data_IF_773618063293
#
_entry.id   IF_773618063293
#
_cell.length_a   1.000
_cell.length_b   1.000
_cell.length_c   1.000
_cell.angle_alpha   90.00
_cell.angle_beta   90.00
_cell.angle_gamma   90.00
#
_symmetry.space_group_name_H-M   'P 1'
#
loop_
_entity.id
_entity.type
_entity.pdbx_description
1 polymer ?
#
# COMPACT_ATOMS: atom_id res chain seq x y z
N UNK A 1 8.15 -22.85 13.56
CA UNK A 1 6.60 -23.47 13.67
C UNK A 1 6.00 -21.69 12.79
N UNK A 2 4.90 -22.22 12.01
CA UNK A 2 4.02 -21.53 11.30
C UNK A 2 2.98 -21.15 12.31
N UNK A 3 2.74 -20.23 11.96
CA UNK A 3 1.39 -19.34 12.87
C UNK A 3 0.13 -19.26 11.76
N UNK A 4 -0.88 -20.09 12.18
CA UNK A 4 -1.89 -19.64 11.57
C UNK A 4 -3.12 -19.09 11.79
N UNK A 5 -3.49 -17.68 12.08
CA UNK A 5 -4.29 -16.61 12.82
C UNK A 5 -5.48 -17.22 12.20
N UNK A 6 -6.76 -17.07 12.88
CA UNK A 6 -7.97 -17.06 12.48
C UNK A 6 -8.62 -16.07 12.02
N UNK A 7 -8.39 -14.75 12.66
CA UNK A 7 -8.58 -13.44 12.96
C UNK A 7 -7.24 -12.20 12.55
N UNK A 8 -7.87 -11.57 11.84
CA UNK A 8 -6.96 -10.09 11.41
C UNK A 8 -7.85 -9.18 12.39
N UNK A 9 -6.97 -7.88 13.13
CA UNK A 9 -7.90 -6.99 14.09
C UNK A 9 -7.21 -5.46 12.96
N UNK A 10 -8.85 -5.09 12.35
CA UNK A 10 -8.33 -3.74 11.29
C UNK A 10 -8.42 -2.75 12.30
N UNK A 11 -7.58 -1.79 12.52
CA UNK A 11 -7.62 -0.65 12.66
C UNK A 11 -8.96 -0.20 12.95
N UNK A 12 -9.55 0.13 11.70
CA UNK A 12 -11.04 0.68 11.74
C UNK A 12 -11.95 -0.28 11.56
N UNK A 13 -11.89 -1.97 11.03
CA UNK A 13 -13.33 -2.57 10.85
C UNK A 13 -13.07 -3.80 11.49
N UNK A 14 -12.49 -3.77 12.63
CA UNK A 14 -12.74 -4.16 13.55
C UNK A 14 -12.34 -5.96 13.29
N UNK A 15 -12.97 -7.00 13.93
CA UNK A 15 -12.13 -8.38 13.29
C UNK A 15 -12.83 -8.95 12.06
N UNK A 16 -11.99 -9.25 11.08
CA UNK A 16 -12.49 -10.11 9.91
C UNK A 16 -11.87 -11.45 10.05
N UNK A 17 -12.36 -12.38 9.42
CA UNK A 17 -11.47 -13.86 9.18
C UNK A 17 -10.44 -13.86 8.53
N UNK A 18 -9.09 -13.88 8.84
CA UNK A 18 -7.87 -14.38 8.49
C UNK A 18 -7.60 -15.47 7.72
N UNK A 19 -8.20 -15.40 6.04
CA UNK A 19 -7.60 -16.95 5.32
C UNK A 19 -6.65 -16.74 4.51
N UNK A 20 -6.13 -17.66 3.74
CA UNK A 20 -4.90 -17.57 3.42
C UNK A 20 -5.01 -17.14 1.82
N UNK A 21 -6.22 -16.62 1.20
CA UNK A 21 -6.70 -15.73 0.49
C UNK A 21 -6.33 -14.41 0.61
N UNK A 22 -6.81 -14.03 1.97
CA UNK A 22 -6.68 -12.69 2.57
C UNK A 22 -5.10 -12.59 2.56
N UNK A 23 -4.39 -13.33 3.02
CA UNK A 23 -2.62 -13.03 3.26
C UNK A 23 -2.50 -12.94 1.54
N UNK A 24 -2.53 -14.10 0.71
CA UNK A 24 -2.01 -13.80 -0.59
C UNK A 24 -2.47 -12.66 -1.24
N UNK A 25 -3.65 -12.09 -1.03
CA UNK A 25 -3.71 -11.01 -1.39
C UNK A 25 -3.45 -9.45 -0.77
N UNK A 26 -3.05 -9.65 0.86
CA UNK A 26 -2.44 -8.32 1.37
C UNK A 26 -0.74 -8.56 0.41
N UNK A 27 -0.04 -9.91 0.71
CA UNK A 27 1.31 -9.94 0.00
C UNK A 27 1.28 -8.93 -1.54
N UNK A 28 -0.02 -9.31 -2.24
CA UNK A 28 0.05 -8.99 -3.59
C UNK A 28 -0.15 -7.40 -3.77
N UNK A 29 -0.78 -7.10 -2.94
CA UNK A 29 -0.95 -5.59 -2.87
C UNK A 29 0.21 -4.90 -2.29
N UNK A 30 1.23 -5.33 -1.34
CA UNK A 30 2.39 -4.67 -0.79
C UNK A 30 3.29 -4.79 -1.92
N UNK A 31 3.40 -5.78 -2.51
CA UNK A 31 4.46 -5.95 -3.39
C UNK A 31 3.99 -4.46 -4.72
N UNK A 32 2.90 -4.81 -4.73
CA UNK A 32 2.34 -3.15 -6.03
C UNK A 32 2.70 -2.52 -5.31
N UNK A 33 2.66 -1.99 -4.06
CA UNK A 33 2.93 -0.82 -3.53
C UNK A 33 4.83 -0.69 -3.81
N UNK A 34 5.17 -1.82 -3.39
CA UNK A 34 6.72 -0.85 -3.65
C UNK A 34 7.06 -1.16 -5.18
N UNK A 35 6.19 -1.98 -6.18
CA UNK A 35 6.74 -1.48 -7.55
C UNK A 35 6.54 -0.49 -7.58
N UNK A 36 5.49 0.69 -7.35
CA UNK A 36 4.83 1.55 -7.84
C UNK A 36 5.83 2.77 -6.99
N UNK A 37 6.37 2.91 -5.88
CA UNK A 37 7.56 3.28 -4.98
C UNK A 37 8.58 3.70 -5.89
N UNK A 38 9.58 2.30 -6.82
CA UNK A 38 10.56 1.77 -7.47
C UNK A 38 9.75 2.87 -8.68
N UNK A 39 9.07 2.63 -9.28
CA UNK A 39 8.94 3.55 -10.31
C UNK A 39 8.25 4.92 -10.20
N UNK A 40 8.27 5.45 -9.44
CA UNK A 40 8.19 6.94 -9.05
C UNK A 40 9.48 7.73 -8.53
N UNK A 41 10.62 6.39 -7.98
CA UNK A 41 11.36 7.09 -7.00
C UNK A 41 12.22 7.99 -7.84
N UNK A 42 12.25 8.49 -8.95
CA UNK A 42 13.47 9.40 -9.43
C UNK A 42 12.22 10.89 -9.63
N UNK A 43 10.78 10.88 -9.50
CA UNK A 43 10.16 11.50 -9.79
C UNK A 43 10.12 12.86 -9.50
N UNK A 44 9.87 14.38 -9.55
CA UNK A 44 10.04 15.54 -8.97
C UNK A 44 8.95 15.32 -7.96
N UNK A 45 8.97 15.74 -6.49
CA UNK A 45 8.13 15.74 -5.89
C UNK A 45 7.41 14.01 -5.34
N UNK A 46 8.61 13.26 -5.31
CA UNK A 46 8.59 12.18 -4.88
C UNK A 46 7.03 11.40 -4.20
N UNK A 47 6.91 11.73 -3.49
CA UNK A 47 6.13 11.46 -2.21
C UNK A 47 4.59 11.52 -3.01
N UNK A 48 4.15 13.05 -3.34
CA UNK A 48 3.28 13.17 -4.21
C UNK A 48 2.96 12.49 -5.14
N UNK A 49 4.09 11.83 -6.18
CA UNK A 49 3.90 11.05 -7.09
C UNK A 49 3.55 9.80 -7.05
N UNK A 50 3.82 9.04 -5.62
CA UNK A 50 3.73 7.75 -4.70
C UNK A 50 2.64 7.77 -4.73
N UNK A 51 1.79 8.83 -3.93
CA UNK A 51 0.67 8.99 -3.22
C UNK A 51 -0.49 9.21 -4.25
N UNK A 52 -0.23 9.66 -5.38
CA UNK A 52 -1.28 9.48 -6.36
C UNK A 52 -1.20 8.05 -7.57
N UNK A 53 0.01 7.65 -7.26
CA UNK A 53 0.14 6.77 -8.26
C UNK A 53 -0.71 5.07 -7.43
N UNK A 54 -0.73 5.28 -6.06
CA UNK A 54 -0.98 4.38 -4.97
C UNK A 54 -2.96 4.30 -5.24
N UNK A 55 -3.39 5.46 -5.03
CA UNK A 55 -4.40 6.00 -5.51
C UNK A 55 -5.51 5.93 -6.44
N UNK A 56 -4.63 5.84 -7.53
CA UNK A 56 -4.68 5.30 -8.64
C UNK A 56 -5.41 3.90 -9.12
N UNK A 57 -3.93 2.78 -8.34
CA UNK A 57 -4.28 1.35 -8.20
C UNK A 57 -4.96 1.22 -6.79
N UNK A 58 -5.35 1.81 -6.12
CA UNK A 58 -6.48 1.60 -5.20
C UNK A 58 -7.55 1.46 -5.94
N UNK A 59 -7.87 2.44 -6.22
CA UNK A 59 -9.76 2.93 -7.39
C UNK A 59 -9.45 1.66 -8.22
N UNK A 60 -8.33 1.41 -8.74
CA UNK A 60 -8.63 0.29 -9.86
C UNK A 60 -8.49 -1.20 -8.96
N UNK A 61 -8.32 -1.44 -7.96
CA UNK A 61 -8.48 -3.01 -7.11
C UNK A 61 -9.86 -2.57 -6.58
N UNK A 62 -10.30 -1.04 -6.19
CA UNK A 62 -11.60 -1.38 -5.85
C UNK A 62 -12.84 -1.43 -6.54
N UNK A 63 -12.50 -1.24 -8.13
CA UNK A 63 -13.64 -1.72 -9.10
C UNK A 63 -13.44 -2.92 -9.52
N UNK A 64 -12.22 -3.26 -9.73
CA UNK A 64 -11.96 -4.90 -9.82
C UNK A 64 -13.07 -5.81 -8.59
N UNK A 65 -12.40 -5.10 -7.53
CA UNK A 65 -13.39 -6.24 -6.54
C UNK A 65 -15.19 -5.72 -6.29
N UNK A 66 -15.37 -5.08 -7.41
CA UNK A 66 -16.78 -4.71 -7.26
C UNK A 66 -17.94 -3.66 -6.26
N UNK A 67 -16.43 -2.63 -6.08
CA UNK A 67 -16.95 -1.56 -5.18
C UNK A 67 -17.90 -0.90 -6.03
N UNK A 68 -19.97 -0.36 -5.27
CA UNK A 68 -20.02 0.44 -6.41
C UNK A 68 -20.53 1.72 -5.65
N UNK A 69 -19.46 2.30 -4.69
CA UNK A 69 -19.90 3.41 -4.23
C UNK A 69 -18.77 4.49 -4.65
N UNK A 70 -19.64 5.84 -4.86
CA UNK A 70 -18.89 6.97 -5.82
C UNK A 70 -17.62 7.10 -5.54
N UNK A 71 -16.40 7.40 -6.65
CA UNK A 71 -15.41 7.45 -5.98
C UNK A 71 -15.10 8.63 -5.48
N UNK A 72 -15.23 9.44 -5.01
CA UNK A 72 -15.42 10.48 -3.64
C UNK A 72 -15.22 10.15 -2.35
N UNK A 73 -16.38 8.86 -2.38
CA UNK A 73 -16.34 8.41 -0.89
C UNK A 73 -15.31 7.36 -0.47
N UNK A 74 -14.59 6.83 -2.04
CA UNK A 74 -13.57 5.68 -1.97
C UNK A 74 -12.30 6.54 -1.85
N UNK A 75 -12.36 8.08 -2.53
CA UNK A 75 -11.19 8.51 -2.02
C UNK A 75 -10.46 9.17 -0.33
N UNK A 76 -11.71 9.22 0.12
CA UNK A 76 -12.32 9.92 1.48
C UNK A 76 -11.78 8.86 2.38
N UNK A 77 -11.93 7.54 2.09
CA UNK A 77 -11.85 6.01 2.59
C UNK A 77 -9.95 5.67 2.69
N UNK A 78 -9.24 6.00 1.61
CA UNK A 78 -8.32 5.85 1.24
C UNK A 78 -6.78 7.02 1.90
N UNK A 79 -7.56 8.22 2.23
CA UNK A 79 -6.74 9.06 2.10
C UNK A 79 -6.38 9.22 3.38
N UNK A 80 -6.55 8.58 4.40
CA UNK A 80 -5.94 8.75 5.90
C UNK A 80 -4.43 8.00 5.63
N UNK A 81 -4.97 6.19 5.57
CA UNK A 81 -3.58 5.32 5.38
C UNK A 81 -2.72 5.49 4.09
N UNK A 82 -3.06 6.12 3.02
CA UNK A 82 -2.55 6.81 1.83
C UNK A 82 -1.59 7.35 2.50
N UNK A 83 -1.23 8.26 3.21
CA UNK A 83 -0.37 9.39 3.12
C UNK A 83 0.77 8.64 4.35
N UNK A 84 0.49 7.58 5.42
CA UNK A 84 0.98 7.00 6.03
C UNK A 84 1.74 5.87 5.16
N UNK A 85 1.62 5.50 4.37
CA UNK A 85 1.92 4.33 3.28
C UNK A 85 2.63 4.95 2.61
N UNK A 86 2.79 6.13 1.96
CA UNK A 86 3.68 6.65 1.33
C UNK A 86 4.69 7.25 1.55
N UNK A 87 4.72 7.70 2.97
CA UNK A 87 5.55 8.54 4.06
C UNK A 87 6.21 7.07 4.34
N UNK A 88 6.29 5.77 4.47
CA UNK A 88 7.09 5.15 4.83
C UNK A 88 7.41 4.27 3.34
N UNK A 89 7.16 3.88 2.29
CA UNK A 89 7.31 3.85 1.06
C UNK A 89 8.99 4.77 0.68
N UNK A 90 8.38 6.33 0.87
CA UNK A 90 9.88 7.05 1.16
C UNK A 90 10.79 7.14 1.72
N UNK A 91 10.51 6.41 3.16
CA UNK A 91 11.52 5.99 4.25
C UNK A 91 12.55 4.59 3.23
N UNK A 92 11.33 3.96 3.52
CA UNK A 92 12.11 2.25 2.48
C UNK A 92 13.23 3.06 1.36
N UNK A 93 12.42 3.74 0.55
CA UNK A 93 13.56 3.77 -0.53
C UNK A 93 14.65 4.79 -0.39
N UNK A 94 14.97 5.68 0.61
CA UNK A 94 15.76 6.49 1.42
C UNK A 94 16.94 5.81 1.73
N UNK A 95 16.43 4.27 2.67
CA UNK A 95 17.42 3.03 3.07
C UNK A 95 17.97 2.32 2.24
N UNK A 96 17.10 1.76 0.84
CA UNK A 96 17.44 1.39 0.03
C UNK A 96 18.75 1.73 -1.03
N UNK A 97 18.63 3.40 -1.03
CA UNK A 97 19.13 3.91 -2.25
C UNK A 97 20.70 4.24 -1.10
N UNK A 98 20.38 4.46 0.29
CA UNK A 98 22.07 4.14 1.03
C UNK A 98 22.41 3.16 1.12
N UNK A 99 21.80 1.89 1.02
CA UNK A 99 22.54 0.58 1.29
C UNK A 99 23.36 0.00 0.12
N UNK A 100 23.05 0.86 -0.77
CA UNK A 100 23.58 0.92 -2.34
C UNK A 100 24.77 1.73 -2.53
N UNK A 101 25.21 2.47 -1.42
CA UNK A 101 26.16 3.56 -1.51
C UNK A 101 27.42 2.31 -0.27
N UNK A 102 28.27 1.84 -1.40
CA UNK A 102 29.27 1.21 -0.63
C UNK A 102 30.20 2.51 0.24
N UNK A 103 30.13 1.85 1.30
CA UNK A 103 30.91 2.47 2.20
C UNK A 103 32.46 3.47 1.78
N UNK A 104 32.05 4.12 1.67
CA UNK A 104 33.74 5.05 1.72
C UNK A 104 34.79 4.73 2.80
#
# INVERSE_FOLDING_TARGET
MTLQPKYAYLTHFNRIEFTKKSADMLIHNINNFVEIAIKMQHQPNRHKAIKTALLDYLLEIASKHGVTTEEIKQIKVFKGDLEICAQGLGIWLDKESCAKIPNK
#
